data_IF_084708583962
#
_entry.id   IF_084708583962
#
_cell.length_a   1.000
_cell.length_b   1.000
_cell.length_c   1.000
_cell.angle_alpha   90.00
_cell.angle_beta   90.00
_cell.angle_gamma   90.00
#
_symmetry.space_group_name_H-M   'P 1'
#
loop_
_entity.id
_entity.type
_entity.pdbx_description
1 polymer ?
#
# COMPACT_ATOMS: atom_id res chain seq x y z
N UNK A 1 33.50 -7.13 -3.41
CA UNK A 1 32.66 -6.36 -4.26
C UNK A 1 31.53 -6.81 -4.87
N UNK A 2 29.89 -6.68 -4.74
CA UNK A 2 29.49 -6.47 -3.62
C UNK A 2 27.88 -6.45 -3.99
N UNK A 3 27.04 -7.35 -3.87
CA UNK A 3 25.75 -7.57 -4.63
C UNK A 3 25.04 -6.49 -4.14
N UNK A 4 24.98 -5.33 -3.41
CA UNK A 4 24.65 -4.37 -3.36
C UNK A 4 24.32 -3.41 -4.16
N UNK A 5 25.11 -3.16 -4.94
CA UNK A 5 25.46 -2.18 -5.74
C UNK A 5 24.72 -2.77 -7.40
N UNK A 6 24.68 -4.15 -7.78
CA UNK A 6 24.17 -4.32 -8.59
C UNK A 6 22.58 -4.18 -8.68
N UNK A 7 21.73 -4.18 -7.42
CA UNK A 7 20.43 -3.59 -6.82
C UNK A 7 20.16 -3.07 -7.70
N UNK A 8 20.97 -1.37 -6.72
CA UNK A 8 20.87 -0.61 -6.79
C UNK A 8 21.17 0.45 -8.66
N UNK A 9 21.65 -0.27 -9.15
CA UNK A 9 22.18 -0.07 -11.00
C UNK A 9 20.92 -0.15 -11.30
N UNK A 10 20.36 -1.63 -11.11
CA UNK A 10 19.21 -1.84 -12.15
C UNK A 10 17.49 -1.08 -11.95
N UNK A 11 17.52 -0.81 -9.87
CA UNK A 11 16.93 0.08 -9.80
C UNK A 11 17.03 1.75 -10.42
N UNK A 12 18.04 2.18 -10.85
CA UNK A 12 18.12 3.62 -11.17
C UNK A 12 17.80 3.23 -12.38
N UNK A 13 18.52 2.06 -13.42
CA UNK A 13 18.34 2.10 -14.58
C UNK A 13 16.96 1.78 -15.78
N UNK A 14 15.96 1.09 -14.62
CA UNK A 14 14.62 0.89 -14.48
C UNK A 14 13.69 2.19 -14.45
N UNK A 15 14.38 3.05 -13.52
CA UNK A 15 13.65 4.41 -13.03
C UNK A 15 14.13 5.32 -14.26
N UNK A 16 15.32 5.25 -15.48
CA UNK A 16 15.51 6.17 -16.02
C UNK A 16 14.64 5.34 -17.38
N UNK A 17 14.31 4.04 -17.01
CA UNK A 17 13.87 3.87 -18.57
C UNK A 17 12.01 3.93 -18.66
N UNK A 18 11.78 4.10 -17.43
CA UNK A 18 10.69 3.91 -16.85
C UNK A 18 10.15 5.67 -17.18
N UNK A 19 10.92 6.82 -16.79
CA UNK A 19 10.56 7.89 -17.31
C UNK A 19 10.55 8.19 -18.73
N UNK A 20 11.50 7.71 -20.18
CA UNK A 20 12.05 7.39 -20.98
C UNK A 20 11.14 7.33 -22.34
N UNK A 21 9.84 6.10 -21.73
CA UNK A 21 9.45 5.35 -22.52
C UNK A 21 7.82 5.96 -23.38
N UNK A 22 7.08 6.18 -24.39
CA UNK A 22 6.39 6.55 -25.01
C UNK A 22 4.91 6.40 -24.82
N UNK A 23 5.06 4.86 -24.63
CA UNK A 23 3.17 4.20 -23.67
C UNK A 23 3.73 3.80 -22.16
N UNK A 24 3.80 4.86 -21.27
CA UNK A 24 3.92 4.13 -20.00
C UNK A 24 2.83 3.41 -19.36
N UNK A 25 2.80 2.38 -18.86
CA UNK A 25 1.90 1.93 -17.93
C UNK A 25 1.24 2.60 -16.53
N UNK A 26 2.28 3.54 -16.49
CA UNK A 26 2.07 4.42 -15.00
C UNK A 26 2.85 5.54 -15.76
N UNK A 27 2.19 6.73 -16.04
CA UNK A 27 1.92 7.54 -16.87
C UNK A 27 3.19 8.74 -15.60
N UNK A 28 4.23 8.93 -15.28
CA UNK A 28 5.08 9.30 -13.79
C UNK A 28 5.01 10.78 -13.78
N UNK A 29 4.04 11.42 -15.13
CA UNK A 29 3.99 13.03 -15.06
C UNK A 29 2.60 13.31 -14.68
N UNK A 30 1.94 12.21 -14.06
CA UNK A 30 0.58 12.62 -12.79
C UNK A 30 0.98 12.83 -11.89
N UNK A 31 2.33 12.46 -11.51
CA UNK A 31 3.14 13.41 -10.18
C UNK A 31 3.62 14.47 -10.03
N UNK A 32 3.73 15.03 -11.42
CA UNK A 32 4.20 16.55 -11.66
C UNK A 32 2.22 17.38 -11.23
N UNK A 33 1.64 16.79 -11.30
CA UNK A 33 0.17 17.65 -10.47
C UNK A 33 -0.21 17.62 -8.92
N UNK A 34 0.32 18.77 -8.50
CA UNK A 34 0.04 19.05 -6.87
C UNK A 34 -1.29 18.23 -6.26
N UNK A 35 -2.11 17.67 -7.03
CA UNK A 35 -3.32 17.47 -6.13
C UNK A 35 -3.23 16.09 -6.16
N UNK A 36 -2.41 15.11 -7.35
CA UNK A 36 -1.79 13.85 -7.68
C UNK A 36 -0.62 13.90 -6.09
N UNK A 37 0.15 14.37 -6.30
CA UNK A 37 1.65 14.33 -5.33
C UNK A 37 0.95 14.44 -4.47
N UNK A 38 0.22 15.24 -3.52
CA UNK A 38 -0.19 15.75 -1.94
C UNK A 38 -1.37 14.44 -1.82
N UNK A 39 -2.18 14.06 -2.43
CA UNK A 39 -3.06 13.06 -2.31
C UNK A 39 -1.82 11.35 -1.89
N UNK A 40 -0.80 11.59 -3.18
CA UNK A 40 -0.51 9.81 -2.91
C UNK A 40 1.09 10.39 -1.48
N UNK A 41 1.50 11.58 -1.26
CA UNK A 41 2.12 11.90 -0.48
C UNK A 41 1.30 11.23 0.79
N UNK A 42 0.26 11.82 1.12
CA UNK A 42 -0.73 11.95 2.24
C UNK A 42 -0.80 10.78 2.11
N UNK A 43 -1.05 9.98 1.64
CA UNK A 43 -1.31 8.11 1.41
C UNK A 43 -0.42 8.00 1.92
N UNK A 44 0.84 7.61 1.49
CA UNK A 44 2.32 7.10 1.48
C UNK A 44 2.75 7.71 2.85
N UNK A 45 2.22 9.03 4.21
CA UNK A 45 2.44 9.09 5.56
C UNK A 45 1.68 8.41 6.42
N UNK A 46 0.49 7.70 5.92
CA UNK A 46 -0.55 8.05 6.25
C UNK A 46 -0.19 6.03 6.73
N UNK A 47 0.19 5.79 5.29
CA UNK A 47 0.59 3.87 5.04
C UNK A 47 1.69 4.02 6.42
N UNK A 48 2.97 4.75 6.62
CA UNK A 48 3.95 4.82 6.72
C UNK A 48 3.52 5.15 8.42
N UNK A 49 3.03 5.88 8.56
CA UNK A 49 2.32 5.89 10.52
C UNK A 49 2.03 4.67 11.10
N UNK A 50 0.76 4.33 9.95
CA UNK A 50 -0.20 2.89 10.09
C UNK A 50 0.87 1.42 10.02
N UNK A 51 1.36 1.17 9.02
CA UNK A 51 2.57 -0.11 9.39
C UNK A 51 3.34 0.21 10.08
N UNK A 52 4.14 1.88 10.71
CA UNK A 52 4.91 1.67 11.40
C UNK A 52 4.44 1.40 13.34
N UNK A 53 2.86 1.63 13.23
CA UNK A 53 2.68 1.49 14.51
C UNK A 53 1.83 -0.23 14.86
N UNK A 54 1.67 -0.77 13.48
CA UNK A 54 1.27 -1.87 13.64
C UNK A 54 2.26 -2.97 13.71
N UNK A 55 3.44 -2.43 13.62
CA UNK A 55 4.58 -3.31 13.68
C UNK A 55 4.96 -2.90 15.29
N UNK A 56 4.75 -2.11 15.95
CA UNK A 56 5.25 -1.76 17.43
C UNK A 56 4.39 -3.06 18.03
N UNK A 57 3.65 -3.27 17.83
CA UNK A 57 2.61 -3.70 18.45
C UNK A 57 3.39 -5.70 18.81
N UNK A 58 3.30 -6.22 17.69
CA UNK A 58 3.86 -7.64 18.20
C UNK A 58 5.65 -7.30 18.64
N UNK A 59 6.37 -6.14 18.41
CA UNK A 59 7.34 -5.96 18.52
C UNK A 59 8.04 -5.72 20.29
N UNK A 60 6.85 -4.74 20.56
CA UNK A 60 6.63 -4.66 22.20
C UNK A 60 5.62 -6.60 23.08
N UNK A 61 4.89 -7.13 22.23
CA UNK A 61 5.05 -8.49 22.65
C UNK A 61 5.78 -9.08 22.90
N UNK A 62 6.86 -8.85 21.78
CA UNK A 62 7.78 -10.16 21.95
C UNK A 62 9.00 -9.72 22.73
N UNK A 63 9.49 -7.90 22.69
CA UNK A 63 10.58 -7.43 23.32
C UNK A 63 10.27 -7.44 25.24
N UNK A 64 8.90 -6.77 25.89
CA UNK A 64 8.60 -6.27 26.68
C UNK A 64 7.93 -7.53 27.44
N UNK A 65 7.03 -8.05 26.78
CA UNK A 65 6.34 -8.85 27.72
C UNK A 65 6.93 -10.72 27.69
N UNK A 66 7.57 -10.72 27.34
CA UNK A 66 8.41 -12.47 26.91
C UNK A 66 7.40 -13.62 26.74
N UNK A 67 6.55 -13.38 25.90
CA UNK A 67 4.93 -13.74 25.65
C UNK A 67 5.28 -14.71 24.72
N UNK A 68 4.98 -16.66 24.80
CA UNK A 68 5.34 -16.83 23.19
C UNK A 68 4.59 -16.32 22.25
N UNK A 69 5.84 -16.56 21.04
CA UNK A 69 4.76 -15.98 19.54
C UNK A 69 3.28 -16.56 19.32
N UNK A 70 3.05 -17.47 19.76
CA UNK A 70 1.82 -18.47 19.99
C UNK A 70 0.87 -18.05 20.48
N UNK A 71 1.05 -17.16 21.47
CA UNK A 71 -0.37 -16.60 22.94
C UNK A 71 -0.47 -15.05 21.57
N UNK A 72 0.67 -14.35 21.21
CA UNK A 72 0.68 -13.06 20.61
C UNK A 72 -0.36 -13.44 19.17
N UNK A 73 0.28 -14.16 18.72
CA UNK A 73 -0.79 -14.63 17.65
C UNK A 73 -1.96 -14.94 17.56
N UNK A 74 -2.68 -15.51 18.65
CA UNK A 74 -4.25 -16.08 19.09
C UNK A 74 -4.89 -14.31 19.34
N UNK A 75 -4.07 -13.52 20.00
CA UNK A 75 -4.42 -12.20 20.32
C UNK A 75 -4.84 -11.47 18.96
N UNK A 76 -4.01 -11.40 17.82
CA UNK A 76 -4.46 -10.61 16.39
C UNK A 76 -4.82 -11.33 15.50
N UNK A 77 -5.41 -12.95 15.88
CA UNK A 77 -6.61 -13.63 14.74
C UNK A 77 -7.73 -12.95 15.16
N UNK A 78 -8.58 -12.30 15.99
CA UNK A 78 -9.74 -11.99 15.77
C UNK A 78 -9.40 -10.22 14.83
N UNK A 79 -8.75 -9.55 14.80
CA UNK A 79 -8.37 -8.50 14.27
C UNK A 79 -8.31 -8.67 12.42
N UNK A 80 -7.11 -9.79 12.26
CA UNK A 80 -7.14 -10.18 11.42
C UNK A 80 -8.37 -10.83 10.46
N UNK A 81 -9.16 -11.63 11.46
CA UNK A 81 -10.45 -12.16 11.05
C UNK A 81 -11.69 -10.91 10.46
N UNK A 82 -11.49 -9.91 11.13
CA UNK A 82 -12.44 -9.02 10.81
C UNK A 82 -12.22 -8.25 9.72
N UNK A 83 -10.54 -8.35 9.46
CA UNK A 83 -10.34 -7.83 8.00
C UNK A 83 -10.53 -8.53 7.01
N UNK A 84 -9.99 -9.72 6.96
CA UNK A 84 -10.89 -10.86 6.10
C UNK A 84 -12.10 -10.82 5.80
N UNK A 85 -13.04 -10.29 6.51
CA UNK A 85 -14.38 -10.74 6.18
C UNK A 85 -15.05 -8.96 5.77
N UNK A 86 -14.00 -7.91 6.17
CA UNK A 86 -14.13 -6.36 6.23
C UNK A 86 -13.71 -6.41 4.56
N UNK A 87 -13.12 -6.64 3.81
CA UNK A 87 -12.53 -6.96 2.82
C UNK A 87 -13.63 -6.87 1.23
N UNK A 88 -14.31 -8.36 1.28
CA UNK A 88 -15.28 -8.63 0.21
C UNK A 88 -16.99 -7.69 0.78
N UNK A 89 -16.53 -7.36 1.80
CA UNK A 89 -17.83 -6.61 2.22
C UNK A 89 -17.66 -4.91 1.78
N UNK A 90 -16.35 -4.59 1.94
CA UNK A 90 -16.46 -3.10 1.03
C UNK A 90 -16.54 -3.21 -0.31
N UNK A 91 -15.87 -4.37 -1.13
CA UNK A 91 -16.02 -4.36 -2.37
C UNK A 91 -17.89 -4.24 -2.81
N UNK A 92 -18.91 -5.44 -2.29
CA UNK A 92 -19.80 -5.61 -2.45
C UNK A 92 -20.54 -4.48 -1.97
N UNK A 93 -19.86 -2.83 -1.32
CA UNK A 93 -20.39 -2.01 -0.97
C UNK A 93 -20.13 -0.91 -1.74
N UNK A 94 -19.25 -1.00 -1.92
CA UNK A 94 -18.80 -0.39 -3.34
C UNK A 94 -19.48 -0.30 -4.52
N UNK A 95 -19.74 -1.73 -4.67
CA UNK A 95 -20.57 -2.16 -6.01
C UNK A 95 -22.05 -1.95 -6.19
N UNK A 96 -22.49 -1.72 -4.57
CA UNK A 96 -23.79 -1.22 -4.90
C UNK A 96 -24.64 0.22 -4.59
N UNK A 97 -22.96 1.07 -4.07
CA UNK A 97 -23.06 2.55 -4.54
C UNK A 97 -22.27 3.28 -5.17
N UNK A 98 -21.47 2.57 -5.63
CA UNK A 98 -20.59 3.00 -7.35
C UNK A 98 -21.19 2.88 -8.40
N UNK A 99 -22.21 2.13 -8.67
CA UNK A 99 -22.88 1.43 -9.99
C UNK A 99 -24.05 3.32 -10.11
N UNK A 100 -24.01 4.17 -9.44
CA UNK A 100 -24.82 5.61 -9.28
C UNK A 100 -24.35 6.56 -9.63
N UNK A 101 -22.98 6.63 -9.60
CA UNK A 101 -22.50 7.55 -10.51
C UNK A 101 -20.96 7.80 -11.05
N UNK A 102 -21.24 6.83 -12.20
CA UNK A 102 -19.78 6.70 -12.24
C UNK A 102 -20.12 5.98 -14.48
N UNK A 103 -21.03 7.14 -14.89
CA UNK A 103 -21.95 7.06 -16.06
C UNK A 103 -20.60 7.89 -16.84
N UNK A 104 -19.07 7.55 -17.05
CA UNK A 104 -18.31 9.00 -17.77
C UNK A 104 -18.57 8.54 -19.29
N UNK A 105 -18.97 9.56 -20.21
CA UNK A 105 -19.45 9.36 -21.27
C UNK A 105 -18.09 9.56 -22.29
N UNK A 106 -17.20 8.89 -21.44
CA UNK A 106 -16.05 8.46 -22.42
C UNK A 106 -15.47 7.18 -23.02
N UNK A 107 -16.14 6.30 -23.26
CA UNK A 107 -16.33 5.22 -23.56
C UNK A 107 -16.94 5.07 -24.63
N UNK A 108 -17.07 5.58 -25.20
CA UNK A 108 -18.34 5.55 -27.05
C UNK A 108 -16.83 6.10 -27.99
#
# INVERSE_FOLDING_TARGET
MGTRGRRLALIGGFVRHALGTDNPLIDLRLFTNSEVTTANSTLLLFAAAFFGAVLLIPSCFQQLLQQTALQSGLHMMPERLGALLTMPIAGILLDKRGRARWSWPVLR
#
